data_IF_414541526805
#
_entry.id   IF_414541526805
#
_cell.length_a   1.000
_cell.length_b   1.000
_cell.length_c   1.000
_cell.angle_alpha   90.00
_cell.angle_beta   90.00
_cell.angle_gamma   90.00
#
_symmetry.space_group_name_H-M   'P 1'
#
loop_
_entity.id
_entity.type
_entity.pdbx_description
1 polymer ?
#
# COMPACT_ATOMS: atom_id res chain seq x y z
N UNK A 1 -10.66 0.84 -7.81
CA UNK A 1 -10.17 0.98 -6.61
C UNK A 1 -9.53 0.00 -6.56
N UNK A 2 -9.73 -1.66 -6.24
CA UNK A 2 -9.05 -2.27 -5.72
C UNK A 2 -8.17 -2.70 -7.10
N UNK A 3 -6.64 -2.74 -6.66
CA UNK A 3 -5.67 -3.02 -7.70
C UNK A 3 -4.31 -3.71 -6.78
N UNK A 4 -3.89 -4.51 -7.51
CA UNK A 4 -2.76 -5.56 -6.91
C UNK A 4 -1.53 -4.36 -6.52
N UNK A 5 -1.67 -3.50 -7.23
CA UNK A 5 -0.22 -2.54 -6.60
C UNK A 5 -0.82 -1.21 -5.67
N UNK A 6 -1.97 -1.75 -5.06
CA UNK A 6 -2.23 -0.76 -4.59
C UNK A 6 -2.62 -1.03 -2.76
N UNK A 7 -2.40 -0.73 -1.84
CA UNK A 7 -2.68 -1.18 -0.53
C UNK A 7 -3.78 -1.46 0.22
N UNK A 8 -4.30 -3.09 -0.07
CA UNK A 8 -5.76 -3.31 0.23
C UNK A 8 -6.03 -2.82 1.61
N UNK A 9 -7.48 -2.17 1.40
CA UNK A 9 -8.09 -1.57 2.02
C UNK A 9 -9.30 -2.88 2.51
N UNK A 10 -9.01 -3.17 3.84
CA UNK A 10 -9.94 -3.87 4.61
C UNK A 10 -11.31 -3.09 5.25
N UNK A 11 -11.00 -2.52 5.85
CA UNK A 11 -12.38 -1.36 7.07
C UNK A 11 -11.84 -0.47 7.40
N UNK A 12 -12.59 0.08 7.49
CA UNK A 12 -12.44 1.85 8.76
C UNK A 12 -13.59 1.74 9.43
N UNK A 13 -12.78 1.55 11.09
CA UNK A 13 -13.47 1.81 12.20
C UNK A 13 -13.25 2.98 13.13
N UNK A 14 -14.30 2.85 14.11
CA UNK A 14 -14.56 3.87 15.15
C UNK A 14 -14.97 3.29 16.67
N UNK A 15 -13.39 3.47 16.96
CA UNK A 15 -13.30 2.69 18.69
C UNK A 15 -13.21 3.85 19.46
N UNK A 16 -14.07 3.54 20.51
CA UNK A 16 -13.85 4.98 21.83
C UNK A 16 -15.07 4.69 22.78
N UNK A 17 -15.14 5.19 24.23
CA UNK A 17 -16.12 5.37 25.06
C UNK A 17 -16.19 6.46 25.50
N UNK A 18 -16.78 7.42 25.24
CA UNK A 18 -16.82 8.85 25.76
C UNK A 18 -15.57 9.77 25.72
N UNK A 19 -14.74 9.75 26.55
CA UNK A 19 -13.60 10.63 26.03
C UNK A 19 -11.80 10.62 25.28
N UNK A 20 -12.15 9.74 24.96
CA UNK A 20 -11.20 8.95 23.20
C UNK A 20 -11.91 8.30 22.23
N UNK A 21 -12.10 8.98 21.57
CA UNK A 21 -12.16 8.87 20.05
C UNK A 21 -10.70 7.72 19.23
N UNK A 22 -10.80 6.77 18.88
CA UNK A 22 -9.64 6.43 18.02
C UNK A 22 -10.41 5.86 16.73
N UNK A 23 -9.64 6.64 15.22
CA UNK A 23 -10.09 6.18 14.03
C UNK A 23 -8.91 5.12 13.32
N UNK A 24 -9.47 3.68 13.39
CA UNK A 24 -9.26 2.91 12.79
C UNK A 24 -9.72 2.54 11.21
N UNK A 25 -8.45 2.71 10.15
CA UNK A 25 -7.96 2.47 9.32
C UNK A 25 -7.21 0.74 8.89
N UNK A 26 -8.04 0.12 8.63
CA UNK A 26 -7.79 -1.75 8.39
C UNK A 26 -7.14 -2.09 7.53
N UNK A 27 -5.90 -2.12 6.56
CA UNK A 27 -4.79 -2.67 5.84
C UNK A 27 -4.58 -3.50 6.13
N UNK A 28 -4.17 -4.40 4.38
CA UNK A 28 -3.19 -5.45 4.62
C UNK A 28 -1.91 -5.21 4.94
N UNK A 29 -1.52 -6.40 5.77
CA UNK A 29 -0.01 -6.31 6.16
C UNK A 29 0.96 -6.92 5.49
N UNK A 30 2.27 -5.88 5.07
CA UNK A 30 3.12 -6.46 4.26
C UNK A 30 4.66 -7.11 5.17
N UNK A 31 5.00 -7.49 5.39
CA UNK A 31 5.97 -8.37 6.36
C UNK A 31 7.31 -7.92 6.13
N UNK A 32 7.61 -7.07 4.38
CA UNK A 32 8.86 -6.71 4.12
C UNK A 32 8.71 -5.45 4.81
N UNK A 33 7.88 -4.73 5.12
CA UNK A 33 7.31 -3.31 4.95
C UNK A 33 7.27 -2.31 3.75
N UNK A 34 8.09 -0.89 3.84
CA UNK A 34 7.92 -0.07 3.16
C UNK A 34 9.40 -0.76 2.18
N UNK A 35 8.99 0.03 0.63
CA UNK A 35 10.57 -0.03 0.22
C UNK A 35 11.34 0.37 0.35
N UNK A 36 11.54 1.74 1.04
CA UNK A 36 12.74 2.01 1.96
C UNK A 36 13.73 0.98 3.12
N UNK A 37 12.64 0.14 3.79
CA UNK A 37 13.32 -0.74 4.92
C UNK A 37 13.83 -1.63 3.96
N UNK A 38 13.40 -2.09 2.71
CA UNK A 38 13.24 -3.31 2.29
C UNK A 38 15.14 -3.21 1.29
N UNK A 39 15.31 -1.57 0.97
CA UNK A 39 15.99 -1.37 0.49
C UNK A 39 17.34 -1.21 1.29
N UNK A 40 17.05 -1.00 2.51
CA UNK A 40 18.54 -0.82 3.65
C UNK A 40 18.83 -1.95 3.81
N UNK A 41 18.33 -3.17 3.88
CA UNK A 41 18.49 -4.21 4.56
C UNK A 41 18.82 -5.62 3.43
N UNK A 42 18.34 -5.02 1.93
CA UNK A 42 18.75 -6.02 0.38
C UNK A 42 19.50 -5.19 -0.58
N UNK A 43 19.99 -5.94 -1.57
CA UNK A 43 20.50 -5.44 -2.41
C UNK A 43 19.50 -6.05 -3.46
N UNK A 44 19.59 -5.61 -4.86
CA UNK A 44 18.82 -5.95 -5.99
C UNK A 44 19.03 -6.15 -7.34
N UNK A 45 19.28 -7.44 -7.45
CA UNK A 45 19.23 -7.62 -8.99
C UNK A 45 18.33 -7.01 -9.76
N UNK A 46 18.98 -6.95 -11.10
CA UNK A 46 18.17 -6.00 -12.50
C UNK A 46 16.80 -6.76 -12.43
N UNK A 47 16.43 -7.84 -12.52
CA UNK A 47 15.19 -7.83 -12.01
C UNK A 47 14.05 -8.03 -10.94
N UNK A 48 14.27 -7.80 -10.21
CA UNK A 48 13.52 -7.63 -9.09
C UNK A 48 13.76 -5.74 -9.22
N UNK A 49 14.65 -5.34 -9.34
CA UNK A 49 14.70 -3.46 -9.78
C UNK A 49 13.61 -3.44 -10.76
N UNK A 50 13.56 -4.17 -11.79
CA UNK A 50 12.43 -3.82 -13.29
C UNK A 50 10.72 -4.17 -12.32
N UNK A 51 10.86 -5.25 -11.83
CA UNK A 51 9.54 -5.67 -11.15
C UNK A 51 9.34 -4.67 -10.47
N UNK A 52 9.67 -4.10 -9.37
CA UNK A 52 9.44 -3.10 -8.12
C UNK A 52 8.97 -1.58 -9.36
N UNK A 53 9.63 -1.50 -9.95
CA UNK A 53 9.37 -0.13 -10.77
C UNK A 53 8.37 -0.14 -11.41
N UNK A 54 7.94 -1.41 -12.31
CA UNK A 54 6.64 -1.69 -12.47
C UNK A 54 5.70 -1.49 -12.38
N UNK A 55 5.93 -2.26 -11.11
CA UNK A 55 4.67 -2.60 -10.20
C UNK A 55 4.33 -1.69 -9.15
N UNK A 56 4.93 -0.25 -8.99
CA UNK A 56 4.91 0.81 -8.74
C UNK A 56 4.51 1.81 -9.66
N UNK A 57 5.08 1.73 -10.85
CA UNK A 57 4.26 2.36 -11.92
C UNK A 57 2.75 2.08 -12.42
N UNK A 58 2.57 0.74 -12.15
CA UNK A 58 1.53 0.56 -12.76
C UNK A 58 0.03 0.85 -11.25
N UNK A 59 0.76 0.78 -10.31
CA UNK A 59 -0.79 1.03 -8.85
C UNK A 59 -0.45 3.07 -9.47
N UNK A 60 0.68 3.94 -9.27
CA UNK A 60 0.29 5.04 -9.49
C UNK A 60 -0.60 5.07 -11.33
N UNK A 61 -0.29 4.47 -12.47
CA UNK A 61 -1.04 4.75 -13.66
C UNK A 61 -2.75 4.59 -13.27
N UNK A 62 -2.82 3.48 -12.26
CA UNK A 62 -4.28 3.00 -12.12
C UNK A 62 -4.93 4.75 -11.16
N UNK A 63 -4.18 4.49 -10.02
CA UNK A 63 -4.85 5.86 -9.62
C UNK A 63 -5.06 7.23 -10.44
N UNK A 64 -4.27 7.68 -11.41
CA UNK A 64 -4.27 8.54 -11.80
C UNK A 64 -5.49 8.16 -13.22
N UNK A 65 -5.55 7.16 -13.71
CA UNK A 65 -7.19 6.60 -14.24
C UNK A 65 -8.30 7.65 -13.93
N UNK A 66 -9.05 7.97 -14.26
CA UNK A 66 -10.13 8.76 -14.22
C UNK A 66 -11.43 7.46 -13.88
N UNK A 67 -11.91 7.32 -12.44
CA UNK A 67 -12.68 6.85 -12.05
C UNK A 67 -14.16 7.51 -12.76
N UNK A 68 -14.59 6.88 -14.04
CA UNK A 68 -16.10 6.90 -14.51
C UNK A 68 -16.96 6.22 -13.53
N UNK A 69 -17.28 7.10 -12.91
CA UNK A 69 -18.71 6.81 -11.76
C UNK A 69 -19.69 6.11 -12.80
#
# INVERSE_FOLDING_TARGET
MRHDNILGFIAADIKGTGSWTQLYLITDYHENGSLYDHLKSNTLDTKALLKLAYSSISGLCHLHTEILG
#
